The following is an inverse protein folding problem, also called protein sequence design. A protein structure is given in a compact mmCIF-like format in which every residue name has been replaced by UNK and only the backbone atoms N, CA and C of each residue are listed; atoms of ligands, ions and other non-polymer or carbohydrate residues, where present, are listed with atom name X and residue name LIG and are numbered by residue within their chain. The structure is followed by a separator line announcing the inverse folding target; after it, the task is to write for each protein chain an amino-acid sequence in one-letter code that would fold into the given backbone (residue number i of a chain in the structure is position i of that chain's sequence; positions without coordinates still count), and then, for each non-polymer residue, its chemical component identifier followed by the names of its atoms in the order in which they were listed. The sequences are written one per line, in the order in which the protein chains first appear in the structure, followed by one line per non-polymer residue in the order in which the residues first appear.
data_IF_013029244491
#
_entry.id   IF_013029244491
#
_cell.length_a   1.000
_cell.length_b   1.000
_cell.length_c   1.000
_cell.angle_alpha   90.00
_cell.angle_beta   90.00
_cell.angle_gamma   90.00
#
_symmetry.space_group_name_H-M   'P 1'
#
loop_
_entity.id
_entity.type
_entity.pdbx_description
1 polymer ?
#
# COMPACT_ATOMS: atom_id res chain seq x y z
N UNK A 1 3.53 5.54 -7.33
CA UNK A 1 2.55 5.64 -7.19
C UNK A 1 2.98 6.03 -5.77
N UNK A 2 4.25 5.65 -5.11
CA UNK A 2 4.71 5.87 -3.37
C UNK A 2 5.41 7.75 -3.86
N UNK A 3 6.65 7.61 -4.74
CA UNK A 3 7.35 8.48 -4.43
C UNK A 3 6.78 9.86 -4.86
N UNK A 4 6.73 10.93 -3.40
CA UNK A 4 6.12 12.39 -3.91
C UNK A 4 4.81 12.31 -2.95
N UNK A 5 4.48 11.03 -2.47
CA UNK A 5 3.40 11.11 -1.26
C UNK A 5 4.07 11.01 0.23
N UNK A 6 3.28 12.06 1.06
CA UNK A 6 4.01 12.05 2.57
C UNK A 6 2.99 10.42 3.18
N UNK A 7 4.08 10.10 4.20
CA UNK A 7 3.47 8.92 4.92
C UNK A 7 2.35 8.79 5.50
N UNK A 8 1.43 9.94 6.01
CA UNK A 8 -0.25 9.43 6.17
C UNK A 8 -0.71 9.20 4.82
N UNK A 9 -0.20 10.18 3.68
CA UNK A 9 -0.76 9.44 2.00
C UNK A 9 -0.90 8.05 1.57
N UNK A 10 0.74 7.76 2.45
CA UNK A 10 1.01 6.68 1.89
C UNK A 10 0.10 5.39 2.66
N UNK A 11 0.38 5.66 4.08
CA UNK A 11 -0.76 5.01 4.90
C UNK A 11 -1.87 4.79 4.69
N UNK A 12 -2.73 5.83 3.62
CA UNK A 12 -4.24 5.35 3.67
C UNK A 12 -4.19 4.87 2.06
N UNK A 13 -3.37 4.29 1.26
CA UNK A 13 -3.64 3.78 0.41
C UNK A 13 -4.53 2.07 0.68
N UNK A 14 -5.41 2.44 -0.20
CA UNK A 14 -6.01 0.73 -0.17
C UNK A 14 -5.58 -0.15 -0.92
N UNK A 15 -5.79 -1.55 -0.72
CA UNK A 15 -6.04 -2.53 -1.85
C UNK A 15 -6.26 -2.19 -2.81
N UNK A 16 -8.01 -1.98 -2.89
CA UNK A 16 -9.12 -1.37 -3.64
C UNK A 16 -8.13 -0.51 -5.14
N UNK A 17 -7.89 0.59 -4.65
CA UNK A 17 -6.92 1.64 -5.23
C UNK A 17 -5.84 0.74 -6.09
N UNK A 18 -4.99 0.08 -5.22
CA UNK A 18 -3.90 -0.79 -5.96
C UNK A 18 -4.46 -1.73 -7.29
N UNK A 19 -5.48 -2.65 -6.40
CA UNK A 19 -6.21 -3.26 -7.58
C UNK A 19 -6.93 -2.66 -8.84
N UNK A 20 -7.38 -1.63 -8.69
CA UNK A 20 -7.61 -0.94 -9.62
C UNK A 20 -6.35 -0.22 -10.80
N UNK A 21 -5.51 0.09 -9.73
CA UNK A 21 -4.49 0.43 -11.12
C UNK A 21 -3.52 -0.64 -11.45
N UNK A 22 -3.69 -1.35 -11.24
CA UNK A 22 -3.11 -2.66 -12.01
C UNK A 22 -4.06 -4.05 -12.33
N UNK A 23 -5.36 -2.98 -12.59
CA UNK A 23 -6.17 -4.06 -13.33
C UNK A 23 -6.34 -5.82 -12.85
N UNK A 24 -6.60 -5.44 -11.58
CA UNK A 24 -5.79 -7.27 -11.51
C UNK A 24 -7.19 -7.70 -11.22
N UNK A 25 -7.51 -9.37 -11.70
CA UNK A 25 -8.32 -10.13 -11.80
C UNK A 25 -8.73 -10.65 -10.33
N UNK A 26 -9.84 -11.28 -10.11
CA UNK A 26 -10.22 -11.37 -8.87
C UNK A 26 -9.36 -12.30 -8.02
N UNK A 27 -8.84 -13.55 -8.49
CA UNK A 27 -7.89 -14.56 -8.30
C UNK A 27 -6.30 -13.58 -7.67
N UNK A 28 -6.14 -12.79 -8.37
CA UNK A 28 -5.08 -12.07 -8.06
C UNK A 28 -5.01 -10.52 -6.98
N UNK A 29 -6.04 -10.96 -6.74
CA UNK A 29 -6.64 -9.28 -5.29
C UNK A 29 -5.98 -9.41 -4.33
N UNK A 30 -5.61 -10.81 -3.48
CA UNK A 30 -4.31 -11.02 -2.62
C UNK A 30 -3.37 -10.57 -2.48
N UNK A 31 -2.89 -10.32 -3.99
CA UNK A 31 -1.39 -9.55 -4.52
C UNK A 31 -1.91 -7.82 -3.74
N UNK A 32 -2.90 -7.32 -4.07
CA UNK A 32 -2.95 -6.04 -3.73
C UNK A 32 -3.83 -5.76 -2.02
N UNK A 33 -3.63 -6.56 -1.54
CA UNK A 33 -3.98 -7.18 -0.18
C UNK A 33 -3.08 -7.10 0.79
N UNK A 34 -1.49 -7.80 0.16
CA UNK A 34 -0.27 -8.00 0.74
C UNK A 34 0.59 -6.71 0.19
N UNK A 35 0.54 -5.82 -0.62
CA UNK A 35 1.39 -4.94 -1.38
C UNK A 35 0.49 -3.56 -0.19
N UNK A 36 -0.89 -3.65 0.28
CA UNK A 36 -1.38 -2.84 0.97
C UNK A 36 -0.67 -2.88 2.44
N UNK A 37 -0.27 -4.42 3.08
CA UNK A 37 -0.05 -4.41 4.33
C UNK A 37 1.51 -4.12 4.62
N UNK A 38 2.40 -4.32 3.13
CA UNK A 38 3.32 -4.08 3.48
C UNK A 38 3.73 -2.74 3.40
N UNK A 39 3.08 -1.63 2.94
CA UNK A 39 3.40 -0.14 2.95
C UNK A 39 3.10 -0.18 4.21
N UNK A 40 2.19 -0.61 4.97
CA UNK A 40 2.00 -0.09 6.37
C UNK A 40 2.73 -0.49 7.51
N UNK A 41 3.42 -1.50 7.26
CA UNK A 41 4.55 -1.86 7.89
C UNK A 41 5.64 -1.22 7.73
N UNK A 42 5.92 -0.98 6.62
CA UNK A 42 7.12 0.03 6.17
C UNK A 42 6.93 1.68 6.71
N UNK A 43 5.99 2.24 6.37
CA UNK A 43 5.64 3.28 7.55
C UNK A 43 5.77 3.13 8.46
N UNK A 44 5.00 2.18 9.44
CA UNK A 44 5.49 1.87 11.08
C UNK A 44 6.52 1.78 11.46
N UNK A 45 7.37 1.19 10.76
CA UNK A 45 8.83 0.68 11.01
C UNK A 45 9.71 2.01 10.78
N UNK A 46 9.52 2.91 9.77
CA UNK A 46 10.02 4.32 9.65
C UNK A 46 9.75 4.90 10.67
N UNK A 47 8.30 5.20 11.51
CA UNK A 47 7.84 5.58 12.53
C UNK A 47 8.75 5.49 13.62
N UNK A 48 9.10 4.54 13.85
CA UNK A 48 9.16 3.41 15.17
C UNK A 48 10.78 3.81 15.43
N UNK A 49 11.67 4.37 14.16
CA UNK A 49 13.16 4.01 14.23
C UNK A 49 13.36 5.63 14.09
N UNK A 50 12.20 7.27 14.53
CA UNK A 50 12.80 7.61 14.46
C UNK A 50 12.79 8.65 16.08
#
# INVERSE_FOLDING_TARGET
MLKGKTLEEAKNIKNVEIAEALDLPPIKIHCSVLAEDSIKQAVEDYETKI
#
